data_IF_919511389385
#
_entry.id   IF_919511389385
#
_cell.length_a   1.000
_cell.length_b   1.000
_cell.length_c   1.000
_cell.angle_alpha   90.00
_cell.angle_beta   90.00
_cell.angle_gamma   90.00
#
_symmetry.space_group_name_H-M   'P 1'
#
loop_
_entity.id
_entity.type
_entity.pdbx_description
1 polymer ?
#
# COMPACT_ATOMS: atom_id res chain seq x y z
N UNK A 1 -22.13 -17.66 110.43
CA UNK A 1 -22.32 -18.59 109.38
C UNK A 1 -22.64 -18.44 108.30
N UNK A 2 -21.60 -18.65 107.00
CA UNK A 2 -21.66 -18.52 105.33
C UNK A 2 -22.33 -17.00 105.53
N UNK A 3 -20.88 -16.97 104.20
CA UNK A 3 -20.38 -15.62 103.36
C UNK A 3 -20.73 -16.00 101.98
N UNK A 4 -21.60 -14.92 101.10
CA UNK A 4 -21.94 -15.04 100.11
C UNK A 4 -21.24 -13.93 99.25
N UNK A 5 -20.35 -14.15 98.59
CA UNK A 5 -19.30 -13.13 97.64
C UNK A 5 -20.54 -13.34 96.34
N UNK A 6 -20.28 -11.92 95.62
CA UNK A 6 -20.99 -11.58 94.71
C UNK A 6 -19.68 -11.03 93.76
N UNK A 7 -19.66 -11.50 92.70
CA UNK A 7 -18.78 -11.45 91.43
C UNK A 7 -19.23 -10.41 90.80
N UNK A 8 -19.32 -9.36 89.99
CA UNK A 8 -19.36 -8.01 89.47
C UNK A 8 -18.77 -8.71 87.49
N UNK A 9 -19.84 -9.18 86.98
CA UNK A 9 -18.64 -8.97 85.97
C UNK A 9 -18.82 -7.86 84.97
N UNK A 10 -17.89 -7.48 84.13
CA UNK A 10 -17.30 -5.90 83.62
C UNK A 10 -17.74 -6.43 82.28
N UNK A 11 -18.90 -6.00 81.38
CA UNK A 11 -18.75 -6.43 79.98
C UNK A 11 -17.95 -4.74 79.35
N UNK A 12 -16.50 -5.53 78.38
CA UNK A 12 -16.06 -4.93 77.67
C UNK A 12 -16.81 -4.57 76.29
N UNK A 13 -17.14 -3.51 75.79
CA UNK A 13 -17.69 -3.17 74.78
C UNK A 13 -16.43 -2.49 73.57
N UNK A 14 -15.67 -4.01 72.72
CA UNK A 14 -14.94 -3.65 71.62
C UNK A 14 -15.69 -3.14 71.01
N UNK A 15 -14.98 -2.00 70.26
CA UNK A 15 -15.72 -1.09 69.02
C UNK A 15 -15.00 -1.55 67.79
N UNK A 16 -15.01 -2.30 66.94
CA UNK A 16 -14.87 -2.58 65.86
C UNK A 16 -15.61 -1.60 64.77
N UNK A 17 -14.07 -1.06 64.49
CA UNK A 17 -14.09 -0.08 63.15
C UNK A 17 -13.90 -0.52 62.19
N UNK A 18 -14.97 -0.32 61.28
CA UNK A 18 -15.01 -1.18 60.00
C UNK A 18 -14.50 0.32 59.20
N UNK A 19 -13.72 0.72 58.74
CA UNK A 19 -12.42 0.98 57.41
C UNK A 19 -13.21 0.79 56.50
N UNK A 20 -14.15 1.51 55.85
CA UNK A 20 -14.60 1.75 54.52
C UNK A 20 -13.61 2.25 53.66
N UNK A 21 -12.56 1.23 53.01
CA UNK A 21 -11.65 1.70 51.79
C UNK A 21 -12.51 2.06 50.67
N UNK A 22 -12.85 3.20 50.32
CA UNK A 22 -13.37 3.64 49.02
C UNK A 22 -12.30 3.63 48.26
N UNK A 23 -12.26 2.07 47.34
CA UNK A 23 -11.11 2.14 45.91
C UNK A 23 -12.02 3.80 44.96
N UNK A 24 -11.25 4.53 45.35
CA UNK A 24 -11.81 6.13 44.23
C UNK A 24 -11.01 5.03 42.97
N UNK A 25 -11.86 4.26 41.67
CA UNK A 25 -11.35 4.17 40.40
C UNK A 25 -11.22 5.00 39.54
N UNK A 26 -10.16 5.89 39.65
CA UNK A 26 -9.91 6.75 38.75
C UNK A 26 -9.63 6.22 37.34
N UNK A 27 -10.70 6.39 36.67
CA UNK A 27 -10.95 5.71 35.18
C UNK A 27 -10.05 6.96 34.46
N UNK A 28 -8.81 6.54 33.87
CA UNK A 28 -7.88 7.54 33.34
C UNK A 28 -8.83 7.72 31.91
N UNK A 29 -9.55 7.98 31.48
CA UNK A 29 -9.94 8.82 30.23
C UNK A 29 -8.84 9.04 29.44
N UNK A 30 -8.56 7.66 28.51
CA UNK A 30 -7.32 8.28 27.46
C UNK A 30 -8.35 9.53 26.56
N UNK A 31 -7.29 10.23 26.53
CA UNK A 31 -7.50 11.37 25.80
C UNK A 31 -7.32 10.98 24.17
N UNK A 32 -8.47 10.75 23.33
CA UNK A 32 -8.68 10.02 22.07
C UNK A 32 -7.21 11.23 21.31
N UNK A 33 -6.28 10.29 20.75
CA UNK A 33 -5.58 11.05 19.95
C UNK A 33 -6.40 12.22 18.59
N UNK A 34 -5.27 13.03 18.94
CA UNK A 34 -6.17 14.21 18.00
C UNK A 34 -5.66 14.51 16.45
N UNK A 35 -5.82 14.77 15.27
CA UNK A 35 -5.16 15.21 14.01
C UNK A 35 -4.54 16.52 14.23
N UNK A 36 -3.44 16.54 13.55
CA UNK A 36 -3.00 18.06 14.05
C UNK A 36 -3.41 18.88 12.74
N UNK A 37 -3.50 20.28 12.90
CA UNK A 37 -4.26 20.98 12.19
C UNK A 37 -4.00 21.12 10.79
N UNK A 38 -2.28 21.47 10.36
CA UNK A 38 -1.74 20.83 9.29
C UNK A 38 -1.09 19.18 9.17
N UNK A 39 -1.17 18.96 7.60
CA UNK A 39 -0.63 17.74 7.56
C UNK A 39 -0.21 18.06 5.98
N UNK A 40 0.91 16.94 5.23
CA UNK A 40 1.32 16.44 4.16
C UNK A 40 1.17 15.45 3.68
N UNK A 41 0.88 15.28 2.41
CA UNK A 41 0.97 13.70 1.73
C UNK A 41 1.33 13.96 0.57
N UNK A 42 2.43 13.02 0.02
CA UNK A 42 2.85 13.54 -1.63
C UNK A 42 1.57 11.88 -2.10
N UNK A 43 1.15 12.10 -2.79
CA UNK A 43 0.45 11.37 -3.84
C UNK A 43 0.67 11.59 -5.58
N UNK A 44 -0.19 11.08 -6.06
CA UNK A 44 -0.04 10.12 -7.40
C UNK A 44 -0.18 11.74 -8.79
N UNK A 45 0.03 11.03 -9.99
CA UNK A 45 -0.30 12.75 -10.69
C UNK A 45 -1.54 13.23 -10.57
N UNK A 46 -1.34 14.80 -11.05
CA UNK A 46 -3.10 15.60 -11.38
C UNK A 46 -3.66 14.76 -12.23
N UNK A 47 -4.90 14.51 -11.94
CA UNK A 47 -6.21 13.95 -12.79
C UNK A 47 -6.12 12.56 -12.63
N UNK A 48 -5.08 11.47 -12.28
CA UNK A 48 -5.22 10.52 -11.54
C UNK A 48 -6.22 9.74 -10.59
N UNK A 49 -6.44 8.94 -10.60
CA UNK A 49 -7.37 8.10 -9.24
C UNK A 49 -6.94 8.13 -8.32
N UNK A 50 -5.50 7.82 -8.24
CA UNK A 50 -5.05 7.83 -6.72
C UNK A 50 -4.88 9.26 -6.18
N UNK A 51 -4.51 10.22 -7.05
CA UNK A 51 -4.40 12.03 -6.59
C UNK A 51 -6.09 12.52 -6.31
N UNK A 52 -7.21 12.32 -6.85
CA UNK A 52 -8.45 12.60 -7.03
C UNK A 52 -8.86 12.09 -5.49
N UNK A 53 -8.65 10.56 -5.14
CA UNK A 53 -9.24 9.98 -3.91
C UNK A 53 -7.97 10.80 -2.51
N UNK A 54 -6.80 10.66 -2.74
CA UNK A 54 -6.47 11.61 -2.12
C UNK A 54 -6.79 12.97 -1.52
N UNK A 55 -7.32 13.73 -2.69
CA UNK A 55 -7.50 15.43 -2.84
C UNK A 55 -9.43 14.98 -2.01
N UNK A 56 -10.24 13.89 -2.45
CA UNK A 56 -11.04 13.77 -1.62
C UNK A 56 -11.23 13.47 -0.20
N UNK A 57 -10.24 13.06 0.67
CA UNK A 57 -9.87 12.64 1.73
C UNK A 57 -9.54 13.94 2.31
N UNK A 58 -8.73 15.08 1.46
CA UNK A 58 -8.08 16.58 2.14
C UNK A 58 -9.45 17.26 2.28
N UNK A 59 -10.65 16.99 1.24
CA UNK A 59 -11.51 17.95 1.65
C UNK A 59 -12.13 16.77 3.05
N UNK A 60 -12.53 16.19 2.93
CA UNK A 60 -13.29 15.17 4.17
C UNK A 60 -12.77 16.00 5.89
N UNK A 61 -11.27 15.97 5.65
CA UNK A 61 -10.44 16.43 6.79
C UNK A 61 -10.88 17.89 6.78
N UNK A 62 -10.33 18.56 5.80
CA UNK A 62 -10.97 20.17 6.16
C UNK A 62 -12.15 19.85 6.94
N UNK A 63 -13.29 19.42 5.71
CA UNK A 63 -14.83 20.24 6.71
C UNK A 63 -14.95 19.13 7.80
N UNK A 64 -14.85 18.22 8.42
CA UNK A 64 -15.14 17.32 9.62
C UNK A 64 -14.52 18.02 10.53
N UNK A 65 -13.16 17.71 10.37
CA UNK A 65 -11.82 17.93 11.18
C UNK A 65 -11.06 19.24 11.28
N UNK A 66 -11.35 20.28 10.25
CA UNK A 66 -10.56 21.26 10.04
C UNK A 66 -9.16 21.24 10.14
N UNK A 67 -8.64 19.97 9.25
CA UNK A 67 -7.62 19.94 9.18
C UNK A 67 -7.03 20.08 7.78
N UNK A 68 -6.03 21.09 7.25
CA UNK A 68 -5.52 21.13 6.06
C UNK A 68 -4.22 20.45 5.69
N UNK A 69 -4.90 19.64 4.94
CA UNK A 69 -3.93 18.23 4.10
C UNK A 69 -3.69 18.91 2.47
N UNK A 70 -2.20 19.01 2.48
CA UNK A 70 -1.56 19.37 1.69
C UNK A 70 -1.35 18.24 0.65
N UNK A 71 -1.55 17.90 -0.33
CA UNK A 71 -1.44 16.83 -1.33
C UNK A 71 -0.39 17.33 -2.41
N UNK A 72 0.29 16.54 -2.42
CA UNK A 72 1.70 16.94 -2.98
C UNK A 72 2.41 15.60 -4.18
N UNK A 73 1.43 16.50 -5.81
CA UNK A 73 1.78 15.46 -6.90
C UNK A 73 3.15 14.86 -7.00
N UNK A 74 3.57 13.54 -6.97
CA UNK A 74 4.44 12.85 -7.69
C UNK A 74 3.98 11.97 -9.53
N UNK A 75 5.54 12.49 -10.22
CA UNK A 75 5.05 11.44 -11.53
C UNK A 75 5.60 10.44 -11.64
N UNK A 76 6.39 9.67 -10.42
CA UNK A 76 6.67 8.04 -10.14
C UNK A 76 6.55 7.73 -8.92
N UNK A 77 6.66 6.44 -8.60
CA UNK A 77 7.20 6.02 -7.71
C UNK A 77 8.68 6.47 -6.52
N UNK A 78 9.52 6.55 -6.79
CA UNK A 78 10.33 7.62 -6.57
C UNK A 78 10.06 8.95 -5.96
N UNK A 79 9.15 9.86 -6.82
CA UNK A 79 8.97 11.03 -6.19
C UNK A 79 7.99 11.03 -5.43
N UNK A 80 7.22 10.05 -5.01
CA UNK A 80 6.05 9.82 -4.00
C UNK A 80 6.57 9.55 -2.66
N UNK A 81 7.77 8.54 -3.01
CA UNK A 81 8.14 8.12 -1.70
C UNK A 81 9.54 8.95 -1.25
N UNK A 82 10.37 9.42 -2.06
CA UNK A 82 11.31 10.19 -1.07
C UNK A 82 10.91 11.33 -0.54
N UNK A 83 10.02 12.38 -0.51
CA UNK A 83 9.10 13.08 0.93
C UNK A 83 9.51 12.75 2.21
N UNK A 84 8.35 11.38 1.84
CA UNK A 84 8.13 10.68 2.91
C UNK A 84 9.71 10.37 4.12
N UNK A 85 10.21 9.59 3.05
CA UNK A 85 11.76 9.33 3.38
C UNK A 85 12.67 10.10 4.06
N UNK A 86 12.64 11.67 3.65
CA UNK A 86 13.11 13.01 4.27
C UNK A 86 12.20 13.98 5.12
N UNK A 87 11.50 13.26 5.23
CA UNK A 87 10.17 13.68 6.65
C UNK A 87 9.55 15.10 6.26
N UNK A 88 9.65 15.36 4.74
CA UNK A 88 8.73 16.58 3.96
C UNK A 88 7.60 15.95 4.09
N UNK A 89 6.63 14.65 4.27
CA UNK A 89 5.60 14.60 4.54
C UNK A 89 4.84 13.03 5.64
N UNK A 90 4.50 13.52 6.00
CA UNK A 90 3.69 12.15 7.01
C UNK A 90 3.38 11.10 6.38
N UNK A 91 2.72 11.19 5.69
CA UNK A 91 2.54 9.97 4.97
C UNK A 91 2.40 10.22 3.11
N UNK A 92 2.40 8.96 2.51
CA UNK A 92 2.71 9.13 1.44
C UNK A 92 1.31 7.97 0.30
N UNK A 93 0.89 8.22 -0.22
CA UNK A 93 -0.73 7.69 -1.05
C UNK A 93 0.47 6.85 -2.26
N UNK A 94 1.10 5.08 -2.31
CA UNK A 94 1.39 4.92 -3.09
C UNK A 94 0.67 3.57 -3.41
N UNK A 95 1.61 2.65 -4.00
CA UNK A 95 1.24 1.46 -4.62
C UNK A 95 1.87 0.27 -3.83
N UNK A 96 2.11 -0.78 -4.97
CA UNK A 96 2.73 -1.62 -4.90
C UNK A 96 4.31 -1.18 -4.65
N UNK A 97 4.64 -0.60 -5.19
CA UNK A 97 5.88 0.67 -5.05
C UNK A 97 6.02 0.51 -3.49
N UNK A 98 4.76 0.71 -2.07
CA UNK A 98 5.49 0.66 -1.20
C UNK A 98 6.30 -0.84 -0.72
N UNK A 99 5.69 -2.14 -1.14
CA UNK A 99 6.17 -3.44 -1.16
C UNK A 99 7.55 -3.45 -1.70
N UNK A 100 8.13 -3.11 -2.89
CA UNK A 100 9.36 -2.34 -3.26
C UNK A 100 10.25 -2.35 -2.56
N UNK A 101 10.15 -0.92 -1.68
CA UNK A 101 10.45 -0.16 -0.70
C UNK A 101 10.80 -1.19 0.18
N UNK A 102 9.85 -1.77 0.68
CA UNK A 102 10.42 -2.67 2.04
C UNK A 102 11.20 -3.60 1.28
N UNK A 103 11.65 -3.89 0.49
CA UNK A 103 12.08 -5.25 -0.33
C UNK A 103 13.57 -4.50 -0.05
N UNK A 104 13.63 -2.92 -0.67
CA UNK A 104 14.94 -2.74 -1.33
C UNK A 104 14.97 -3.33 -2.73
N UNK A 105 14.28 -3.17 -3.90
CA UNK A 105 14.15 -4.20 -4.67
C UNK A 105 13.96 -2.83 -6.10
N UNK A 106 14.44 -3.01 -7.30
CA UNK A 106 14.31 -2.38 -8.31
C UNK A 106 14.91 -0.77 -8.14
N UNK A 107 14.07 0.48 -8.11
CA UNK A 107 14.69 1.96 -8.11
C UNK A 107 15.14 2.03 -6.37
N UNK A 108 14.92 0.71 -5.46
CA UNK A 108 15.05 1.03 -4.17
C UNK A 108 16.66 0.37 -3.62
N UNK A 109 17.27 -0.55 -4.38
CA UNK A 109 18.53 -1.15 -4.59
C UNK A 109 19.74 0.16 -4.57
N UNK A 110 19.21 1.11 -4.38
CA UNK A 110 20.74 2.11 -4.33
C UNK A 110 20.98 2.09 -3.30
N UNK A 111 22.21 3.05 -2.56
CA UNK A 111 22.85 3.23 -1.30
C UNK A 111 21.92 4.37 -0.87
N UNK A 112 21.40 5.24 -1.63
CA UNK A 112 20.10 5.95 -0.80
C UNK A 112 18.53 5.65 -0.68
N UNK A 113 18.83 4.33 -0.85
CA UNK A 113 17.31 3.79 -0.54
C UNK A 113 17.96 2.34 0.40
N UNK A 114 17.39 1.45 0.31
CA UNK A 114 17.72 0.12 0.51
C UNK A 114 16.49 -0.17 1.23
N UNK A 115 16.39 -1.22 2.41
CA UNK A 115 15.42 -1.89 2.39
C UNK A 115 14.75 -0.22 3.64
N UNK A 116 13.24 -0.04 3.52
CA UNK A 116 12.85 0.87 3.97
C UNK A 116 11.53 0.28 4.96
N UNK A 117 11.49 0.86 6.30
CA UNK A 117 10.27 0.38 7.08
C UNK A 117 8.98 0.83 6.86
N UNK A 118 8.79 1.03 6.00
CA UNK A 118 7.63 1.64 5.47
C UNK A 118 6.30 0.54 6.58
N UNK A 119 5.24 1.78 6.56
CA UNK A 119 4.33 0.63 7.14
C UNK A 119 2.61 1.35 6.86
N UNK A 120 1.96 0.00 6.82
CA UNK A 120 0.60 1.03 6.12
C UNK A 120 -0.52 1.39 7.01
N UNK A 121 -1.34 2.17 6.19
CA UNK A 121 -2.68 2.92 7.37
C UNK A 121 -3.59 2.66 7.20
N UNK A 122 -4.48 2.48 5.70
CA UNK A 122 -4.93 1.94 5.32
C UNK A 122 -5.38 2.05 3.82
N UNK A 123 -5.72 1.29 2.87
CA UNK A 123 -5.78 0.99 1.39
C UNK A 123 -7.29 0.74 0.61
N UNK A 124 -6.93 1.19 -0.29
CA UNK A 124 -8.17 1.46 -1.40
C UNK A 124 -7.79 0.09 -2.06
N UNK A 125 -8.81 -1.40 -2.45
CA UNK A 125 -9.57 -1.99 -3.23
C UNK A 125 -10.50 -1.77 -3.61
N UNK A 126 -10.57 -1.10 -4.83
CA UNK A 126 -11.60 -0.76 -5.44
C UNK A 126 -12.71 -1.36 -7.02
N UNK A 127 -13.02 -1.24 -7.46
CA UNK A 127 -13.92 -2.41 -8.11
C UNK A 127 -13.40 -2.18 -9.51
N UNK A 128 -11.98 -1.94 -9.59
CA UNK A 128 -11.21 -1.61 -10.78
C UNK A 128 -10.31 -2.94 -11.05
N UNK A 129 -9.44 -2.89 -12.13
CA UNK A 129 -8.13 -3.59 -12.56
C UNK A 129 -7.20 -2.85 -12.75
N UNK A 130 -5.79 -3.37 -12.73
CA UNK A 130 -5.09 -2.52 -13.21
C UNK A 130 -4.64 -3.87 -14.55
N UNK A 131 -4.63 -3.05 -15.44
CA UNK A 131 -4.36 -3.35 -16.80
C UNK A 131 -3.96 -2.78 -18.08
N UNK A 132 -3.43 -3.37 -18.88
CA UNK A 132 -2.86 -2.94 -20.35
C UNK A 132 -3.98 -2.25 -21.30
N UNK A 133 -3.71 -1.11 -21.76
CA UNK A 133 -5.09 -0.34 -22.22
C UNK A 133 -3.97 -0.08 -23.93
N UNK A 134 -5.41 -0.56 -25.01
CA UNK A 134 -4.73 -0.31 -26.28
C UNK A 134 -5.99 0.46 -26.82
N UNK A 135 -5.57 0.53 -27.88
CA UNK A 135 -6.45 1.73 -29.08
C UNK A 135 -7.80 0.57 -29.54
N UNK A 136 -9.08 0.52 -29.03
CA UNK A 136 -10.55 -0.55 -29.29
C UNK A 136 -10.39 -0.97 -31.43
N UNK A 137 -9.75 0.41 -31.82
CA UNK A 137 -9.78 0.19 -32.86
C UNK A 137 -8.20 -0.65 -33.73
N UNK A 138 -7.76 -0.86 -32.70
CA UNK A 138 -6.02 -1.73 -32.74
C UNK A 138 -6.43 -3.43 -33.49
N UNK A 139 -5.42 -3.62 -34.19
CA UNK A 139 -5.63 -5.48 -34.33
C UNK A 139 -4.57 -6.17 -33.50
N UNK A 140 -5.23 -5.41 -32.01
CA UNK A 140 -4.83 -6.16 -30.67
C UNK A 140 -5.95 -6.10 -29.68
N UNK A 141 -5.66 -8.15 -29.53
CA UNK A 141 -7.10 -8.52 -28.80
C UNK A 141 -6.60 -9.25 -27.60
N UNK A 142 -5.54 -9.75 -28.42
CA UNK A 142 -4.96 -10.47 -26.65
C UNK A 142 -3.30 -10.21 -26.16
N UNK A 143 -2.81 -10.74 -24.94
CA UNK A 143 -1.37 -9.98 -24.44
C UNK A 143 -0.55 -11.02 -25.74
N UNK A 144 -0.83 -11.80 -26.37
CA UNK A 144 0.12 -12.66 -27.26
C UNK A 144 0.25 -11.66 -28.28
N UNK A 145 -0.56 -11.15 -28.54
CA UNK A 145 -0.31 -10.01 -29.44
C UNK A 145 0.48 -8.66 -29.60
N UNK A 146 0.80 -8.33 -28.44
CA UNK A 146 1.61 -7.55 -28.42
C UNK A 146 3.47 -7.97 -28.63
N UNK A 147 3.70 -8.89 -28.92
CA UNK A 147 5.21 -9.45 -29.89
C UNK A 147 5.28 -8.31 -30.81
N UNK A 148 6.46 -7.75 -30.70
CA UNK A 148 6.99 -6.53 -31.65
C UNK A 148 6.13 -4.95 -31.82
N UNK A 149 5.21 -4.80 -30.42
CA UNK A 149 4.26 -3.62 -30.23
C UNK A 149 5.22 -2.85 -29.79
N UNK A 150 4.76 -1.95 -29.55
CA UNK A 150 5.34 -0.91 -28.31
C UNK A 150 5.16 -0.78 -27.58
N UNK A 151 5.67 -0.96 -26.15
CA UNK A 151 5.04 -1.58 -24.62
C UNK A 151 5.74 0.08 -24.18
N UNK A 152 5.16 0.87 -22.98
CA UNK A 152 5.88 2.15 -22.22
C UNK A 152 7.03 0.97 -21.46
N UNK A 153 8.28 1.45 -21.12
CA UNK A 153 8.92 1.41 -19.47
C UNK A 153 8.52 3.21 -19.20
N UNK A 154 8.32 3.07 -17.62
CA UNK A 154 8.31 3.92 -17.67
C UNK A 154 9.21 4.60 -16.62
N UNK A 155 10.38 5.71 -16.55
CA UNK A 155 11.61 5.98 -15.48
C UNK A 155 11.32 5.77 -14.26
N UNK A 156 11.48 4.99 -13.35
CA UNK A 156 11.47 5.37 -11.67
C UNK A 156 9.90 4.67 -10.99
N UNK A 157 9.70 3.86 -12.30
CA UNK A 157 8.10 4.24 -11.97
C UNK A 157 8.15 2.22 -11.49
N UNK A 158 8.71 1.51 -10.85
CA UNK A 158 8.83 -0.29 -10.81
C UNK A 158 7.50 -1.09 -11.10
N UNK A 159 6.59 0.24 -10.01
CA UNK A 159 5.19 -0.46 -10.01
C UNK A 159 4.41 -0.77 -11.56
N UNK A 160 4.72 0.21 -12.46
CA UNK A 160 4.08 -0.02 -13.72
C UNK A 160 5.05 -0.81 -14.62
N UNK A 161 6.49 -0.68 -14.30
CA UNK A 161 7.17 -1.57 -15.15
C UNK A 161 6.82 -3.50 -14.88
N UNK A 162 6.86 -3.65 -13.34
CA UNK A 162 6.88 -5.18 -12.86
C UNK A 162 5.29 -5.49 -13.41
N UNK A 163 4.76 -4.55 -12.98
CA UNK A 163 3.11 -5.22 -13.40
C UNK A 163 2.87 -5.65 -14.96
N UNK A 164 3.49 -4.79 -16.06
CA UNK A 164 3.61 -4.51 -17.12
C UNK A 164 4.02 -5.54 -17.56
N UNK A 165 5.07 -6.53 -17.04
CA UNK A 165 5.83 -7.44 -17.10
C UNK A 165 5.12 -8.55 -16.57
N UNK A 166 4.67 -8.54 -15.42
CA UNK A 166 3.50 -9.68 -15.19
C UNK A 166 2.45 -10.05 -15.64
N UNK A 167 1.77 -8.94 -16.54
CA UNK A 167 0.97 -9.13 -17.85
C UNK A 167 1.46 -10.12 -18.57
N UNK A 168 2.53 -9.50 -19.26
CA UNK A 168 3.14 -9.80 -20.51
C UNK A 168 3.53 -11.35 -20.19
N UNK A 169 4.03 -11.80 -19.50
CA UNK A 169 4.07 -12.92 -18.75
C UNK A 169 2.83 -13.67 -19.05
N UNK A 170 1.67 -13.36 -18.53
CA UNK A 170 0.61 -14.19 -18.84
C UNK A 170 0.43 -14.19 -20.14
N UNK A 171 1.03 -13.70 -21.52
CA UNK A 171 0.74 -14.10 -22.49
C UNK A 171 1.71 -14.93 -22.99
N UNK A 172 2.65 -15.08 -22.61
CA UNK A 172 4.06 -15.83 -22.71
C UNK A 172 5.07 -15.06 -23.30
N UNK A 173 4.87 -13.34 -23.36
CA UNK A 173 6.03 -13.10 -23.41
C UNK A 173 6.84 -12.08 -22.03
N UNK A 174 8.18 -11.45 -23.07
CA UNK A 174 9.04 -11.10 -21.70
C UNK A 174 8.93 -9.44 -22.47
N UNK A 175 10.15 -8.25 -21.95
CA UNK A 175 10.66 -7.32 -22.25
C UNK A 175 11.49 -7.25 -23.65
N UNK A 176 11.62 -8.50 -24.09
CA UNK A 176 12.42 -8.69 -25.08
C UNK A 176 11.99 -9.46 -26.56
N UNK A 177 10.55 -9.57 -26.08
CA UNK A 177 9.58 -10.20 -27.15
C UNK A 177 9.00 -8.42 -27.78
N UNK A 178 8.52 -7.47 -27.36
CA UNK A 178 8.15 -6.21 -27.60
C UNK A 178 9.18 -5.17 -27.45
N UNK A 179 8.70 -3.67 -28.13
CA UNK A 179 9.14 -2.83 -28.66
C UNK A 179 9.51 -1.56 -26.76
N UNK A 180 10.25 -1.80 -25.98
CA UNK A 180 10.28 -1.06 -25.27
C UNK A 180 10.57 0.32 -25.56
N UNK A 181 9.70 0.96 -24.71
CA UNK A 181 9.44 2.81 -24.85
C UNK A 181 9.61 3.04 -23.44
N UNK A 182 11.12 4.20 -23.64
CA UNK A 182 11.02 4.93 -22.69
C UNK A 182 10.24 6.54 -21.93
N UNK A 183 9.43 7.11 -21.14
CA UNK A 183 8.85 7.84 -20.82
C UNK A 183 9.58 8.48 -19.30
N UNK A 184 9.90 9.77 -19.63
CA UNK A 184 9.88 10.20 -17.70
C UNK A 184 8.63 10.00 -16.90
N UNK A 185 7.60 9.40 -16.92
CA UNK A 185 6.59 9.79 -16.36
C UNK A 185 5.02 9.62 -16.63
N UNK A 186 4.15 8.66 -15.83
CA UNK A 186 3.38 8.93 -16.76
C UNK A 186 2.39 9.22 -17.54
N UNK A 187 2.29 10.38 -16.94
CA UNK A 187 1.30 11.38 -18.07
C UNK A 187 1.65 11.88 -19.39
N UNK A 188 3.51 11.57 -19.46
CA UNK A 188 3.89 11.47 -20.77
C UNK A 188 3.45 10.38 -21.53
N UNK A 189 4.05 8.93 -20.78
CA UNK A 189 3.25 7.90 -21.59
C UNK A 189 1.55 8.33 -21.96
N UNK A 190 0.99 8.65 -21.28
CA UNK A 190 -0.49 7.98 -21.49
C UNK A 190 -0.71 9.48 -22.49
N UNK A 191 -0.17 10.56 -22.94
CA UNK A 191 -0.22 11.80 -24.48
C UNK A 191 0.13 10.93 -25.31
N UNK A 192 1.53 10.23 -25.46
CA UNK A 192 1.67 9.12 -26.32
C UNK A 192 0.63 8.05 -26.96
N UNK A 193 0.16 7.58 -25.89
CA UNK A 193 -1.05 6.24 -26.51
C UNK A 193 -2.25 7.04 -26.54
N UNK A 194 -2.85 8.23 -26.72
CA UNK A 194 -3.45 9.08 -27.02
C UNK A 194 -3.44 10.04 -28.19
N UNK A 195 -2.25 10.35 -28.52
CA UNK A 195 -1.73 10.57 -29.66
C UNK A 195 -1.29 9.51 -30.61
N UNK A 196 -1.24 8.15 -30.21
CA UNK A 196 -0.98 7.45 -31.24
C UNK A 196 0.27 7.12 -32.00
N UNK A 197 1.54 7.32 -30.75
CA UNK A 197 2.43 7.08 -30.47
C UNK A 197 3.08 6.00 -30.68
N UNK A 198 2.67 4.85 -29.06
CA UNK A 198 2.54 4.03 -28.81
C UNK A 198 1.55 2.63 -28.80
N UNK A 199 1.80 1.38 -28.80
CA UNK A 199 0.02 0.48 -28.95
C UNK A 199 -0.60 0.44 -28.18
N UNK A 200 0.25 0.83 -26.56
CA UNK A 200 -0.10 0.60 -25.10
C UNK A 200 0.05 1.21 -24.06
N UNK A 201 -0.39 1.43 -23.32
CA UNK A 201 -0.56 2.05 -21.41
C UNK A 201 -1.15 1.19 -20.57
N UNK A 202 -0.37 1.25 -19.52
CA UNK A 202 -0.27 0.84 -18.51
C UNK A 202 -1.22 1.56 -17.14
N UNK A 203 -2.56 1.04 -17.06
CA UNK A 203 -3.46 1.71 -16.09
C UNK A 203 -3.56 1.05 -14.72
N UNK A 204 -4.48 1.35 -14.05
CA UNK A 204 -5.78 1.24 -13.22
C UNK A 204 -6.97 1.68 -14.39
N UNK A 205 -8.15 0.65 -14.56
CA UNK A 205 -9.27 0.58 -15.39
C UNK A 205 -9.77 2.03 -15.03
N UNK A 206 -10.03 2.84 -13.84
CA UNK A 206 -10.75 4.24 -13.51
C UNK A 206 -10.00 5.25 -13.69
N UNK A 207 -8.66 5.42 -14.35
CA UNK A 207 -7.77 6.53 -14.51
C UNK A 207 -8.11 7.48 -15.03
N UNK A 208 -8.11 8.79 -14.83
CA UNK A 208 -8.56 9.83 -16.02
C UNK A 208 -8.29 9.52 -16.83
N UNK A 209 -6.88 9.64 -17.64
CA UNK A 209 -6.25 9.54 -18.42
C UNK A 209 -7.02 8.41 -19.69
N UNK A 210 -7.60 7.22 -19.16
CA UNK A 210 -8.19 6.15 -20.08
C UNK A 210 -9.83 6.82 -20.13
N UNK A 211 -10.15 7.55 -19.60
CA UNK A 211 -11.34 8.09 -19.94
C UNK A 211 -11.36 9.24 -20.91
N UNK A 212 -9.77 9.74 -21.21
CA UNK A 212 -9.60 10.69 -22.27
C UNK A 212 -9.61 9.53 -23.34
N UNK A 213 -8.44 8.29 -23.35
CA UNK A 213 -8.71 7.70 -24.72
C UNK A 213 -10.30 6.91 -25.20
N UNK A 214 -10.58 7.02 -23.96
CA UNK A 214 -12.28 6.25 -24.18
C UNK A 214 -13.13 7.24 -25.07
N UNK A 215 -12.93 8.64 -24.72
CA UNK A 215 -13.30 9.48 -25.66
C UNK A 215 -12.98 10.05 -26.85
N UNK A 216 -11.77 9.48 -27.32
CA UNK A 216 -11.44 9.98 -28.43
C UNK A 216 -11.58 8.42 -29.55
N UNK A 217 -11.43 9.20 -30.84
CA UNK A 217 -12.04 8.29 -32.26
C UNK A 217 -11.29 6.93 -32.18
N UNK A 218 -10.21 6.35 -31.73
CA UNK A 218 -9.55 5.36 -31.12
C UNK A 218 -10.68 4.33 -30.15
N UNK A 219 -11.10 5.25 -29.13
CA UNK A 219 -11.62 4.40 -27.93
C UNK A 219 -10.68 3.63 -27.39
N UNK A 220 -11.21 2.45 -26.38
CA UNK A 220 -10.39 2.06 -25.60
C UNK A 220 -10.70 0.23 -25.26
N UNK A 221 -9.65 -0.34 -25.28
CA UNK A 221 -9.68 -1.98 -25.37
C UNK A 221 -8.72 -2.63 -23.94
N UNK A 222 -9.40 -3.38 -23.22
CA UNK A 222 -8.33 -3.54 -22.14
C UNK A 222 -8.09 -4.98 -22.22
N UNK A 223 -6.80 -5.96 -22.32
CA UNK A 223 -6.37 -7.11 -22.79
C UNK A 223 -6.32 -7.76 -21.10
N UNK A 224 -6.97 -9.21 -21.55
CA UNK A 224 -7.90 -10.07 -20.67
C UNK A 224 -6.52 -10.70 -20.06
N UNK A 225 -6.77 -10.87 -18.75
CA UNK A 225 -6.45 -12.04 -17.59
C UNK A 225 -7.04 -13.11 -17.59
N UNK A 226 -7.16 -14.37 -18.29
CA UNK A 226 -8.10 -15.30 -17.72
C UNK A 226 -8.29 -15.96 -16.71
N UNK A 227 -9.11 -15.79 -15.98
CA UNK A 227 -8.80 -16.44 -14.82
C UNK A 227 -8.88 -18.21 -14.69
N UNK A 228 -9.62 -18.94 -15.85
CA UNK A 228 -9.33 -20.03 -16.41
C UNK A 228 -8.22 -20.61 -16.70
N UNK A 229 -7.09 -19.62 -16.42
CA UNK A 229 -5.93 -20.28 -16.97
C UNK A 229 -5.04 -19.72 -15.99
N UNK A 230 -4.27 -21.06 -15.37
CA UNK A 230 -3.58 -21.40 -14.28
C UNK A 230 -2.15 -20.93 -14.47
N UNK A 231 -1.48 -21.28 -16.18
CA UNK A 231 -0.12 -21.18 -16.18
C UNK A 231 0.02 -19.44 -16.31
N UNK A 232 -0.91 -18.68 -16.60
CA UNK A 232 -1.10 -17.66 -16.86
C UNK A 232 -0.91 -17.02 -15.60
N UNK A 233 -1.51 -16.96 -14.71
CA UNK A 233 -1.38 -16.85 -13.29
C UNK A 233 0.00 -17.06 -12.81
N UNK A 234 0.06 -18.55 -13.17
CA UNK A 234 1.44 -18.81 -12.45
C UNK A 234 2.39 -18.31 -12.53
N UNK A 235 2.74 -17.55 -14.18
CA UNK A 235 3.66 -16.58 -14.99
C UNK A 235 3.67 -15.32 -14.21
N UNK A 236 2.90 -15.01 -14.31
CA UNK A 236 2.43 -13.39 -13.81
C UNK A 236 2.71 -13.21 -12.13
N UNK A 237 2.41 -14.35 -11.01
CA UNK A 237 2.88 -14.33 -10.00
C UNK A 237 4.17 -14.24 -9.63
N UNK A 238 5.38 -15.05 -10.46
CA UNK A 238 6.49 -15.44 -10.37
C UNK A 238 6.88 -13.93 -10.12
N UNK A 239 6.06 -13.07 -11.56
CA UNK A 239 7.29 -11.44 -10.87
C UNK A 239 6.02 -10.44 -10.20
N UNK A 240 4.56 -10.89 -10.15
CA UNK A 240 4.20 -9.84 -9.38
C UNK A 240 3.13 -10.83 -8.21
N UNK A 241 3.85 -10.71 -7.49
CA UNK A 241 3.04 -12.15 -6.41
C UNK A 241 1.52 -11.08 -5.50
N UNK A 242 1.95 -10.38 -5.49
CA UNK A 242 0.31 -8.77 -5.62
C UNK A 242 -0.76 -8.93 -6.16
N UNK A 243 -0.11 -9.59 -7.64
CA UNK A 243 -1.51 -9.22 -8.67
C UNK A 243 -2.29 -10.45 -8.11
N UNK A 244 -3.91 -10.17 -8.11
CA UNK A 244 -4.99 -11.49 -7.97
C UNK A 244 -5.73 -11.10 -8.99
N UNK A 245 -6.12 -12.38 -9.04
CA UNK A 245 -7.49 -12.06 -10.41
C UNK A 245 -8.61 -11.07 -9.73
N UNK A 246 -9.27 -10.65 -10.68
CA UNK A 246 -10.63 -9.86 -9.96
C UNK A 246 -11.14 -9.75 -11.46
N UNK A 247 -12.24 -9.53 -11.44
CA UNK A 247 -13.78 -9.00 -11.99
C UNK A 247 -13.53 -7.24 -11.97
N UNK A 248 -13.02 -6.13 -12.61
CA UNK A 248 -13.98 -4.94 -12.84
C UNK A 248 -15.05 -4.90 -13.11
N UNK A 249 -16.00 -3.89 -12.49
CA UNK A 249 -17.05 -3.60 -12.78
C UNK A 249 -17.17 -1.87 -13.08
N UNK A 250 -16.07 -1.82 -12.84
CA UNK A 250 -15.88 0.10 -13.08
C UNK A 250 -14.51 0.31 -13.83
N UNK A 251 -14.57 1.42 -14.67
CA UNK A 251 -13.50 1.42 -15.32
C UNK A 251 -14.27 2.22 -17.13
N UNK A 252 -13.08 2.92 -17.92
CA UNK A 252 -13.11 3.48 -19.33
C UNK A 252 -13.72 1.64 -19.85
N UNK A 253 -14.43 1.97 -20.89
CA UNK A 253 -15.15 0.82 -21.45
C UNK A 253 -15.75 -0.23 -20.80
N UNK A 254 -15.75 0.08 -19.01
CA UNK A 254 -16.31 -1.23 -18.28
C UNK A 254 -17.61 -0.86 -17.75
N UNK A 255 -18.28 -1.80 -17.20
CA UNK A 255 -19.53 -1.98 -15.90
C UNK A 255 -20.29 -3.02 -15.64
N UNK A 256 -21.04 -2.67 -14.98
CA UNK A 256 -21.98 -4.14 -13.85
C UNK A 256 -21.88 -5.26 -15.41
N UNK A 257 -22.52 -4.68 -16.59
CA UNK A 257 -23.32 -5.61 -17.46
C UNK A 257 -21.72 -6.02 -18.63
N UNK A 258 -20.81 -5.22 -18.87
CA UNK A 258 -19.95 -5.50 -19.55
C UNK A 258 -18.18 -5.34 -18.24
N UNK A 259 -18.05 -6.10 -17.84
CA UNK A 259 -17.22 -6.30 -16.82
C UNK A 259 -15.69 -6.90 -17.25
N UNK A 260 -14.48 -6.34 -16.92
CA UNK A 260 -13.27 -6.49 -17.28
C UNK A 260 -12.59 -7.85 -16.55
N UNK A 261 -12.44 -9.09 -17.10
CA UNK A 261 -11.73 -9.90 -16.18
C UNK A 261 -10.25 -9.69 -16.46
N UNK A 262 -9.51 -9.78 -15.17
CA UNK A 262 -8.04 -9.39 -15.43
C UNK A 262 -8.01 -9.62 -13.54
N UNK A 263 -6.26 -8.12 -13.30
CA UNK A 263 -5.95 -8.39 -12.19
C UNK A 263 -6.00 -7.03 -11.56
N UNK A 264 -5.89 -7.42 -9.98
CA UNK A 264 -6.23 -6.17 -9.10
C UNK A 264 -4.86 -6.43 -7.83
N UNK A 265 -4.99 -4.88 -7.22
CA UNK A 265 -4.08 -5.01 -6.32
C UNK A 265 -4.77 -3.99 -4.91
N UNK A 266 -4.63 -3.61 -4.18
CA UNK A 266 -4.67 -2.99 -3.13
C UNK A 266 -4.19 -1.13 -3.75
N UNK A 267 -5.07 -0.14 -4.32
CA UNK A 267 -4.51 1.19 -4.75
C UNK A 267 -5.71 2.11 -4.91
N UNK A 268 -5.29 3.25 -4.12
CA UNK A 268 -3.54 3.52 -3.82
C UNK A 268 -3.57 2.58 -1.95
N UNK A 269 -2.39 2.87 -2.04
CA UNK A 269 -1.99 2.92 -0.30
C UNK A 269 -1.64 3.78 0.27
N UNK A 270 -2.08 4.04 1.58
CA UNK A 270 -1.69 5.10 2.58
C UNK A 270 -0.33 4.33 3.65
N UNK A 271 0.44 5.13 2.83
CA UNK A 271 2.00 4.53 4.02
C UNK A 271 2.11 5.68 4.38
N UNK A 272 2.96 5.38 5.66
CA UNK A 272 3.92 6.32 6.43
C UNK A 272 5.36 5.16 6.86
N UNK A 273 6.38 5.83 7.62
CA UNK A 273 7.51 5.10 8.25
C UNK A 273 6.95 4.96 9.43
N UNK A 274 7.76 3.22 10.08
CA UNK A 274 8.01 2.67 11.30
C UNK A 274 7.71 3.36 12.47
N UNK A 275 8.33 4.99 12.34
CA UNK A 275 9.04 6.08 13.60
C UNK A 275 8.07 7.03 13.41
N UNK A 276 6.48 6.92 12.92
CA UNK A 276 5.38 7.83 13.02
C UNK A 276 4.96 8.06 14.36
N UNK A 277 4.12 9.05 14.43
CA UNK A 277 3.25 8.67 15.87
C UNK A 277 2.02 8.04 16.49
N UNK A 278 2.29 7.61 16.43
CA UNK A 278 1.13 6.12 16.63
C UNK A 278 -0.07 6.99 17.21
N UNK A 279 -0.36 7.96 17.69
CA UNK A 279 -1.62 8.69 18.13
C UNK A 279 -2.06 9.63 16.82
N UNK A 280 -1.48 9.94 15.98
CA UNK A 280 -1.62 10.22 14.35
C UNK A 280 -2.16 9.16 13.56
N UNK A 281 -0.87 8.21 13.50
CA UNK A 281 -1.72 7.64 12.51
C UNK A 281 -3.08 6.78 13.22
N UNK A 282 -3.42 6.62 14.51
CA UNK A 282 -4.48 6.04 14.84
C UNK A 282 -5.24 7.46 14.44
N UNK A 283 -5.30 8.13 15.00
CA UNK A 283 -6.50 9.52 14.75
C UNK A 283 -6.81 9.45 13.07
N UNK A 284 -5.78 9.02 11.96
CA UNK A 284 -5.92 9.63 11.02
C UNK A 284 -6.77 8.31 10.40
N UNK A 285 -6.65 7.20 10.53
CA UNK A 285 -6.96 5.93 9.93
C UNK A 285 -8.94 5.88 10.92
N UNK A 286 -8.93 6.36 11.90
CA UNK A 286 -9.89 6.86 12.33
C UNK A 286 -11.07 7.68 11.58
N UNK A 287 -9.87 8.38 11.42
CA UNK A 287 -10.89 9.71 10.25
C UNK A 287 -10.97 9.75 9.20
N UNK A 288 -10.88 8.87 8.38
CA UNK A 288 -10.80 8.12 7.34
C UNK A 288 -11.79 6.83 7.25
N UNK A 289 -12.12 6.42 8.10
CA UNK A 289 -13.29 5.34 8.22
C UNK A 289 -14.19 5.90 8.31
N UNK A 290 -14.39 6.64 9.79
CA UNK A 290 -15.77 7.79 9.66
C UNK A 290 -16.07 8.56 8.57
N UNK A 291 -15.13 9.34 8.16
CA UNK A 291 -15.43 9.97 7.08
C UNK A 291 -15.77 9.49 5.70
N UNK A 292 -15.72 8.23 5.56
CA UNK A 292 -16.07 7.41 4.31
C UNK A 292 -17.01 8.21 3.41
N UNK A 293 -18.39 8.15 3.85
CA UNK A 293 -19.51 8.95 3.37
C UNK A 293 -19.34 10.01 2.84
N UNK A 294 -18.54 10.97 3.50
CA UNK A 294 -18.35 12.14 2.59
C UNK A 294 -16.80 12.36 1.33
N UNK A 295 -16.57 11.29 1.33
CA UNK A 295 -15.66 11.25 0.16
C UNK A 295 -15.79 10.47 -0.91
N UNK A 296 -16.66 8.68 -0.97
CA UNK A 296 -16.97 7.52 -1.45
C UNK A 296 -17.10 8.08 -3.02
N UNK A 297 -17.71 9.40 -3.12
CA UNK A 297 -17.76 9.65 -4.25
C UNK A 297 -16.77 10.93 -5.15
N UNK A 298 -16.00 10.92 -4.51
CA UNK A 298 -14.72 11.94 -5.07
C UNK A 298 -14.16 11.30 -5.92
N UNK A 299 -13.85 9.75 -6.27
CA UNK A 299 -13.69 9.26 -7.73
C UNK A 299 -13.95 7.82 -7.53
N UNK A 300 -14.03 7.60 -8.63
CA UNK A 300 -15.07 6.06 -8.92
C UNK A 300 -13.55 4.86 -8.02
N UNK A 301 -12.58 5.18 -8.05
CA UNK A 301 -11.52 4.38 -6.93
C UNK A 301 -11.94 4.46 -5.38
N UNK A 302 -12.96 5.63 -5.15
CA UNK A 302 -12.54 5.97 -3.52
C UNK A 302 -13.72 4.89 -2.72
N UNK A 303 -14.45 3.95 -3.48
CA UNK A 303 -15.35 3.08 -2.87
C UNK A 303 -14.14 1.93 -1.83
N UNK A 304 -12.95 1.81 -2.59
CA UNK A 304 -12.17 0.64 -2.29
C UNK A 304 -11.52 1.39 -0.45
N UNK A 305 -11.83 2.12 -0.36
CA UNK A 305 -11.75 2.96 0.98
C UNK A 305 -12.21 2.04 2.17
N UNK A 306 -13.48 1.43 1.87
CA UNK A 306 -14.43 1.15 2.90
C UNK A 306 -13.73 0.29 3.69
N UNK A 307 -13.85 0.34 5.51
CA UNK A 307 -13.33 -0.53 5.67
C UNK A 307 -13.83 -2.67 5.42
N UNK A 308 -14.62 -2.85 5.12
CA UNK A 308 -15.07 -4.01 4.83
C UNK A 308 -14.05 -4.45 3.45
N UNK A 309 -13.55 -3.53 3.03
CA UNK A 309 -12.43 -3.96 1.86
C UNK A 309 -11.20 -3.90 2.16
N UNK A 310 -10.47 -3.63 2.83
CA UNK A 310 -9.01 -3.66 4.01
C UNK A 310 -8.80 -5.41 3.70
N UNK A 311 -7.15 -5.01 3.01
CA UNK A 311 -7.16 -6.37 3.25
C UNK A 311 -5.57 -6.58 4.46
N UNK A 312 -5.78 -6.97 5.71
CA UNK A 312 -5.23 -6.95 6.63
C UNK A 312 -4.11 -7.93 6.74
N UNK A 313 -3.84 -9.11 5.55
CA UNK A 313 -2.98 -9.88 5.21
C UNK A 313 -2.41 -9.63 4.06
N UNK A 314 -1.56 -8.39 4.21
CA UNK A 314 -0.84 -7.79 2.94
C UNK A 314 0.49 -8.29 3.12
N UNK A 315 1.55 -7.42 1.94
CA UNK A 315 2.82 -7.65 1.99
C UNK A 315 3.60 -6.73 2.75
N UNK A 316 3.42 -5.57 3.32
CA UNK A 316 3.90 -5.03 4.28
C UNK A 316 3.06 -4.80 5.67
N UNK A 317 3.63 -4.70 6.52
CA UNK A 317 2.96 -4.37 7.89
C UNK A 317 2.39 -3.15 8.05
N UNK A 318 1.04 -3.37 8.52
CA UNK A 318 0.43 -1.98 9.08
C UNK A 318 1.66 -1.31 10.67
N UNK A 319 0.79 -0.33 10.35
CA UNK A 319 1.48 0.91 11.84
C UNK A 319 0.83 0.73 13.01
N UNK A 320 1.60 0.32 13.88
CA UNK A 320 0.68 0.22 15.37
C UNK A 320 -0.22 1.12 15.82
N UNK A 321 -0.79 2.31 15.28
CA UNK A 321 -1.77 3.05 15.33
C UNK A 321 -2.75 2.94 14.46
N UNK A 322 -1.99 2.09 13.59
CA UNK A 322 -3.37 1.98 12.21
C UNK A 322 -4.13 0.25 12.77
N UNK A 323 -3.20 -0.67 13.81
CA UNK A 323 -3.71 -1.85 14.46
C UNK A 323 -4.48 -1.40 15.65
N UNK A 324 -4.04 -0.95 16.55
CA UNK A 324 -4.84 0.25 17.59
C UNK A 324 -6.48 0.49 17.29
N UNK A 325 -6.80 1.00 16.17
CA UNK A 325 -7.37 1.53 15.87
C UNK A 325 -8.62 0.06 15.40
N UNK A 326 -7.83 -0.29 14.52
CA UNK A 326 -8.51 -1.47 13.78
C UNK A 326 -9.29 -2.90 14.96
N UNK A 327 -8.23 -2.90 16.02
CA UNK A 327 -8.75 -3.69 17.32
C UNK A 327 -9.79 -2.87 18.29
N UNK A 328 -9.66 -1.63 18.19
CA UNK A 328 -11.15 -1.17 18.74
C UNK A 328 -12.21 -1.06 18.42
N UNK A 329 -12.36 -1.81 17.15
CA UNK A 329 -13.31 -1.78 15.79
C UNK A 329 -13.38 -3.41 15.99
N UNK A 330 -12.82 -4.07 16.68
CA UNK A 330 -13.09 -5.71 16.46
C UNK A 330 -12.55 -6.34 15.49
N UNK A 331 -11.54 -5.97 14.48
CA UNK A 331 -11.73 -6.23 13.37
C UNK A 331 -10.36 -6.62 13.21
N UNK A 332 -9.27 -6.98 14.13
CA UNK A 332 -7.91 -7.25 14.43
C UNK A 332 -8.17 -8.62 15.07
N UNK A 333 -7.69 -10.09 14.09
CA UNK A 333 -7.26 -10.89 14.44
C UNK A 333 -6.38 -11.68 15.08
N UNK A 334 -6.27 -12.75 15.58
CA UNK A 334 -4.79 -13.34 16.34
C UNK A 334 -4.28 -13.73 15.03
N UNK A 335 -4.68 -14.39 13.88
CA UNK A 335 -3.92 -14.64 12.74
C UNK A 335 -3.23 -13.51 11.69
N UNK A 336 -3.99 -12.42 12.00
CA UNK A 336 -3.85 -11.26 11.22
C UNK A 336 -2.68 -10.50 11.96
N UNK A 337 -2.55 -10.81 13.72
CA UNK A 337 -1.42 -10.25 14.41
C UNK A 337 -0.17 -11.35 14.10
N UNK A 338 -0.37 -12.19 13.89
CA UNK A 338 0.84 -13.91 13.29
C UNK A 338 1.09 -13.40 12.20
N UNK A 339 0.24 -12.91 11.04
CA UNK A 339 0.91 -12.12 9.97
C UNK A 339 1.96 -10.70 10.00
N UNK A 340 1.07 -10.34 10.63
CA UNK A 340 2.16 -9.22 11.17
C UNK A 340 3.41 -9.19 11.32
N UNK A 341 3.69 -9.96 12.28
CA UNK A 341 4.93 -10.74 13.10
C UNK A 341 5.70 -11.20 12.54
N UNK A 342 5.48 -11.71 11.17
CA UNK A 342 5.75 -13.07 10.22
C UNK A 342 6.50 -11.70 9.41
N UNK A 343 5.48 -10.25 8.95
CA UNK A 343 6.22 -9.23 8.16
C UNK A 343 7.18 -8.58 8.93
N UNK A 344 7.21 -8.34 10.40
CA UNK A 344 7.97 -7.40 11.14
C UNK A 344 9.50 -8.42 10.94
N UNK A 345 9.66 -9.66 11.42
CA UNK A 345 10.60 -10.73 11.54
C UNK A 345 11.55 -10.14 9.95
N UNK A 346 10.36 -10.40 9.14
CA UNK A 346 11.06 -9.99 7.54
C UNK A 346 12.21 -8.66 7.43
N UNK A 347 11.40 -7.62 7.62
CA UNK A 347 11.96 -6.56 7.62
C UNK A 347 13.20 -6.26 8.47
N UNK A 348 13.03 -7.09 9.17
CA UNK A 348 14.48 -7.11 10.66
C UNK A 348 15.92 -8.13 10.07
N UNK A 349 15.31 -9.08 9.21
CA UNK A 349 15.95 -9.74 8.08
C UNK A 349 16.52 -8.38 7.48
N UNK A 350 15.68 -7.84 6.65
CA UNK A 350 16.40 -7.18 5.28
C UNK A 350 17.07 -5.67 6.10
N UNK A 351 16.71 -5.56 7.15
CA UNK A 351 17.74 -4.19 7.75
C UNK A 351 19.29 -4.69 7.73
N UNK A 352 18.99 -6.46 8.71
CA UNK A 352 20.18 -6.77 9.09
C UNK A 352 21.20 -6.90 7.54
N UNK A 353 20.61 -7.78 6.98
CA UNK A 353 20.81 -8.17 5.29
C UNK A 353 21.53 -6.49 4.56
N UNK A 354 21.34 -5.93 4.61
CA UNK A 354 21.51 -4.14 4.32
C UNK A 354 22.54 -3.44 5.39
N UNK A 355 22.47 -3.81 6.37
CA UNK A 355 23.36 -3.25 6.93
C UNK A 355 25.03 -3.59 6.80
N UNK A 356 24.56 -4.95 6.89
CA UNK A 356 26.30 -5.52 7.04
C UNK A 356 26.78 -5.76 5.02
N UNK A 357 25.69 -5.36 3.96
CA UNK A 357 26.04 -5.13 3.03
C UNK A 357 26.70 -4.15 2.84
N UNK A 358 26.09 -3.19 3.67
CA UNK A 358 26.89 -1.24 3.35
C UNK A 358 28.30 -1.71 4.43
N UNK A 359 28.19 -2.23 5.15
CA UNK A 359 29.48 -2.59 6.02
C UNK A 359 30.80 -2.95 5.15
N UNK A 360 30.13 -3.69 4.46
CA UNK A 360 31.43 -4.30 3.92
C UNK A 360 31.70 -3.82 2.21
N UNK A 361 30.87 -2.88 1.94
CA UNK A 361 31.78 -2.00 0.87
C UNK A 361 33.10 -1.28 0.70
N UNK A 362 32.60 -0.23 2.20
CA UNK A 362 33.98 0.27 2.33
C UNK A 362 33.94 1.69 1.57
N UNK A 363 34.90 2.11 1.18
CA UNK A 363 35.66 3.60 0.29
C UNK A 363 35.33 3.11 -1.59
N UNK A 364 34.99 1.83 -1.29
CA UNK A 364 35.02 1.15 -2.77
C UNK A 364 33.73 1.66 -3.72
N UNK A 365 33.74 2.50 -4.28
CA UNK A 365 32.60 2.49 -5.09
C UNK A 365 32.38 1.65 -6.29
N UNK A 366 31.52 0.60 -5.81
CA UNK A 366 30.99 -0.59 -6.78
C UNK A 366 29.77 0.87 -8.16
N UNK A 367 30.13 -0.04 -9.79
CA UNK A 367 29.21 0.88 -10.55
C UNK A 367 27.73 0.20 -10.06
N UNK A 368 26.82 0.43 -10.92
CA UNK A 368 25.62 0.25 -10.57
C UNK A 368 25.34 -0.97 -10.81
N UNK A 369 25.78 -1.59 -11.58
CA UNK A 369 24.96 -2.75 -12.29
C UNK A 369 25.87 -3.57 -10.84
N UNK A 370 26.91 -3.59 -10.45
CA UNK A 370 27.81 -4.50 -9.73
C UNK A 370 26.85 -4.66 -8.30
N UNK A 371 26.79 -3.19 -8.06
CA UNK A 371 26.12 -2.13 -6.92
C UNK A 371 24.45 -3.84 -6.60
N UNK A 372 23.76 -3.37 -7.68
CA UNK A 372 22.34 -4.11 -7.67
C UNK A 372 22.60 -5.45 -8.02
N UNK A 373 23.66 -5.69 -8.02
CA UNK A 373 23.51 -7.63 -8.42
C UNK A 373 24.19 -8.15 -7.04
N UNK A 374 24.90 -7.16 -6.31
CA UNK A 374 25.60 -7.90 -4.76
C UNK A 374 24.36 -7.84 -3.78
N UNK A 375 23.63 -6.55 -3.98
CA UNK A 375 22.75 -6.28 -2.64
C UNK A 375 22.10 -7.18 -2.90
N UNK A 376 21.22 -7.48 -4.20
CA UNK A 376 20.46 -8.65 -4.79
C UNK A 376 20.65 -10.21 -3.92
N UNK A 377 21.90 -10.54 -4.09
CA UNK A 377 22.37 -11.76 -3.97
C UNK A 377 22.80 -11.93 -2.25
N UNK A 378 22.91 -10.61 -1.42
CA UNK A 378 23.10 -10.47 -0.12
C UNK A 378 22.39 -10.89 0.76
N UNK A 379 21.05 -9.93 -0.09
CA UNK A 379 19.31 -10.02 0.65
C UNK A 379 19.10 -11.36 0.32
N UNK A 380 19.03 -12.23 -0.83
CA UNK A 380 18.49 -13.58 -1.06
C UNK A 380 19.42 -14.56 0.00
N UNK A 381 20.58 -14.29 0.17
CA UNK A 381 21.25 -14.92 1.18
C UNK A 381 20.98 -14.80 2.56
N UNK A 382 20.78 -14.18 2.72
CA UNK A 382 19.81 -13.53 4.49
C UNK A 382 18.17 -13.48 4.32
N UNK A 383 17.26 -13.44 3.36
CA UNK A 383 16.08 -14.13 3.64
C UNK A 383 16.01 -15.70 3.34
N UNK A 384 16.32 -16.55 2.86
CA UNK A 384 17.05 -17.99 2.58
C UNK A 384 17.24 -18.07 4.08
N UNK A 385 18.64 -17.78 4.67
CA UNK A 385 18.79 -18.25 5.54
C UNK A 385 18.07 -18.50 7.18
N UNK A 386 17.29 -16.94 6.63
CA UNK A 386 15.86 -17.02 7.65
C UNK A 386 14.24 -17.83 7.43
N UNK A 387 14.28 -18.00 6.34
CA UNK A 387 13.48 -19.19 6.26
C UNK A 387 11.97 -18.65 5.24
N UNK A 388 12.36 -17.12 4.77
CA UNK A 388 11.83 -16.29 3.48
C UNK A 388 11.94 -16.51 2.46
N UNK A 389 11.22 -16.40 1.42
CA UNK A 389 11.26 -16.71 0.01
C UNK A 389 11.87 -15.19 -0.39
N UNK A 390 12.66 -15.43 -1.04
CA UNK A 390 13.98 -14.36 -1.49
C UNK A 390 12.88 -13.26 -2.47
N UNK A 391 12.15 -13.95 -3.59
CA UNK A 391 11.45 -12.96 -4.11
C UNK A 391 12.44 -12.32 -5.41
N UNK A 392 12.10 -12.35 -6.62
CA UNK A 392 13.30 -11.41 -7.56
C UNK A 392 15.12 -12.02 -7.20
N UNK A 393 14.90 -12.97 -6.68
CA UNK A 393 16.42 -13.12 -6.39
C UNK A 393 17.45 -13.17 -7.91
N UNK A 394 16.81 -13.41 -8.63
CA UNK A 394 17.40 -13.16 -10.41
C UNK A 394 16.88 -11.85 -10.69
N UNK A 395 17.60 -10.35 -10.93
CA UNK A 395 16.66 -9.37 -11.62
C UNK A 395 18.43 -9.07 -12.03
#
# INVERSE_FOLDING_TARGET
>A
MSTYLINILKFGLRRVGFSLVVCLSVSAQSVEPKLPRAMAWSAYNLGTTGYNQAVGIAKMLKDEHRVTLRVIPGKNDVSRLLPLMVNRVQFSANGVSTYFAQEGVFQFTSPRWGPIPVRLVMMSLGLSNQGIAVAANSDIERIADLRSKSVPYVLGAPALNVSTEAILACGGLTWADVQRVEFPGYGAMWNAMIAGQIDTAYATTVSGPTRRLEASPKGIQWLTMPHDDPACWQRANQIAPYLQPNFATRGAGISDAKPHEGGNYPYPILTTLATQDAGLVYALTRAIDLGFDQFKGADPGSMGWQMARQKFQWLVPYHSGAIAYFKSQGLWTQSMQNHQDGLLRRQAVLAKAWSTFIAAQGDAALDRADWDSAWMAQRAKYLTAAGFDPIWSSQ
#
